data_IF_202335925012
#
_entry.id   IF_202335925012
#
_cell.length_a   1.000
_cell.length_b   1.000
_cell.length_c   1.000
_cell.angle_alpha   90.00
_cell.angle_beta   90.00
_cell.angle_gamma   90.00
#
_symmetry.space_group_name_H-M   'P 1'
#
loop_
_entity.id
_entity.type
_entity.pdbx_description
1 polymer ?
#
# COMPACT_ATOMS: atom_id res chain seq x y z
N UNK A 1 18.77 0.47 -3.56
CA UNK A 1 17.59 1.03 -2.34
C UNK A 1 16.49 0.48 -3.32
N UNK A 2 15.46 0.27 -2.20
CA UNK A 2 14.16 -0.33 -2.65
C UNK A 2 13.25 1.14 -2.42
N UNK A 3 12.09 1.06 -2.72
CA UNK A 3 11.04 1.96 -2.94
C UNK A 3 10.70 1.77 -1.08
N UNK A 4 10.12 2.98 -0.73
CA UNK A 4 9.64 3.57 0.76
C UNK A 4 7.97 2.99 0.66
N UNK A 5 7.95 1.87 1.27
CA UNK A 5 6.07 1.61 2.07
C UNK A 5 6.19 1.76 3.75
N UNK A 6 5.07 2.25 3.75
CA UNK A 6 4.29 2.84 5.13
C UNK A 6 3.47 1.31 5.44
N UNK A 7 3.58 1.34 6.62
CA UNK A 7 2.42 0.05 6.89
C UNK A 7 1.65 0.97 8.14
N UNK A 8 0.65 0.80 8.33
CA UNK A 8 -0.16 1.37 9.79
C UNK A 8 -0.81 -0.21 10.33
N UNK A 9 -0.76 -0.92 11.81
CA UNK A 9 -1.28 -1.67 11.95
C UNK A 9 -0.88 -1.44 13.38
N UNK A 10 -2.23 -2.10 14.41
CA UNK A 10 -2.10 -1.87 15.86
C UNK A 10 -1.37 -2.92 16.63
N UNK A 11 -0.98 -4.25 15.56
CA UNK A 11 -0.72 -5.50 16.42
C UNK A 11 1.26 -5.78 16.11
N UNK A 12 1.92 -4.95 17.05
CA UNK A 12 3.20 -4.74 16.84
C UNK A 12 3.83 -6.20 16.32
N UNK A 13 3.37 -7.04 16.83
CA UNK A 13 4.01 -8.35 16.34
C UNK A 13 3.72 -8.38 14.64
N UNK A 14 2.70 -8.03 14.28
CA UNK A 14 2.35 -8.14 12.83
C UNK A 14 3.87 -7.20 12.19
N UNK A 15 3.22 -5.33 12.34
CA UNK A 15 4.30 -4.55 11.92
C UNK A 15 5.80 -5.07 11.67
N UNK A 16 6.55 -5.84 13.10
CA UNK A 16 7.73 -6.10 12.89
C UNK A 16 8.05 -7.05 11.92
N UNK A 17 6.99 -8.20 11.75
CA UNK A 17 7.73 -9.28 11.03
C UNK A 17 7.20 -8.69 9.62
N UNK A 18 6.52 -8.09 9.08
CA UNK A 18 5.97 -7.13 7.61
C UNK A 18 7.42 -6.43 7.36
N UNK A 19 7.93 -5.93 8.54
CA UNK A 19 8.60 -4.61 8.48
C UNK A 19 9.75 -5.28 8.22
N UNK A 20 11.05 -6.35 9.13
CA UNK A 20 11.69 -7.40 8.65
C UNK A 20 11.60 -8.09 7.57
N UNK A 21 10.59 -8.70 7.24
CA UNK A 21 10.22 -9.12 5.58
C UNK A 21 10.89 -8.29 4.56
N UNK A 22 10.29 -7.14 4.45
CA UNK A 22 10.09 -6.48 3.55
C UNK A 22 11.65 -5.97 3.39
N UNK A 23 11.83 -5.49 4.75
CA UNK A 23 13.58 -4.54 4.50
C UNK A 23 14.32 -6.05 4.30
N UNK A 24 14.18 -7.06 4.16
CA UNK A 24 14.95 -7.80 3.97
C UNK A 24 15.45 -7.98 2.32
N UNK A 25 14.45 -7.99 1.69
CA UNK A 25 14.07 -7.54 -0.01
C UNK A 25 14.70 -6.81 -0.38
N UNK A 26 15.16 -5.53 0.28
CA UNK A 26 16.05 -4.18 -0.05
C UNK A 26 14.62 -3.02 -0.04
N UNK A 27 13.64 -2.90 0.84
CA UNK A 27 12.74 -1.85 1.29
C UNK A 27 13.08 -1.00 2.12
N UNK A 28 12.55 -0.09 2.19
CA UNK A 28 12.55 1.07 3.04
C UNK A 28 10.93 0.67 3.62
N UNK A 29 10.78 0.37 4.81
CA UNK A 29 9.68 0.39 5.47
C UNK A 29 9.41 1.37 6.78
N UNK A 30 8.50 2.23 6.94
CA UNK A 30 8.03 2.75 7.65
C UNK A 30 7.13 2.46 8.58
N UNK A 31 7.00 2.07 9.82
CA UNK A 31 5.83 1.59 10.68
C UNK A 31 5.12 2.69 11.41
N UNK A 32 3.66 2.53 11.61
CA UNK A 32 3.32 3.29 12.60
C UNK A 32 2.11 2.17 13.15
N UNK A 33 1.57 3.05 14.31
CA UNK A 33 0.45 1.83 15.07
C UNK A 33 -0.80 2.73 15.14
N UNK A 34 -0.44 3.56 14.15
CA UNK A 34 -2.14 4.31 13.89
C UNK A 34 -2.50 4.49 12.20
N UNK A 35 -3.15 4.92 11.71
CA UNK A 35 -3.53 5.35 10.45
C UNK A 35 -3.37 6.89 10.54
N UNK A 36 -4.03 7.78 11.37
CA UNK A 36 -3.37 9.13 11.69
C UNK A 36 -2.23 9.13 11.70
N UNK A 37 -0.90 8.65 12.00
CA UNK A 37 0.24 8.72 12.31
C UNK A 37 0.72 8.55 10.64
N UNK A 38 0.36 7.55 9.95
CA UNK A 38 0.67 7.15 8.56
C UNK A 38 0.32 8.59 7.70
N UNK A 39 -1.01 9.00 7.98
CA UNK A 39 -1.07 9.92 6.66
C UNK A 39 -0.48 11.29 6.96
N UNK A 40 -0.19 11.58 8.41
CA UNK A 40 0.56 12.83 8.88
C UNK A 40 1.74 13.20 8.35
N UNK A 41 2.42 11.48 8.09
CA UNK A 41 4.07 11.49 7.66
C UNK A 41 3.55 11.45 6.03
N UNK A 42 2.80 11.13 5.70
CA UNK A 42 2.80 10.55 3.90
C UNK A 42 2.29 12.41 3.64
N UNK A 43 1.45 12.99 4.29
CA UNK A 43 1.58 14.47 3.64
C UNK A 43 2.90 15.07 4.01
N UNK A 44 3.65 14.52 4.57
CA UNK A 44 5.34 15.50 4.62
C UNK A 44 6.51 14.42 3.66
N UNK A 45 5.90 13.15 3.49
CA UNK A 45 6.90 12.32 2.61
C UNK A 45 6.47 11.55 1.87
N UNK A 46 5.80 11.97 1.12
CA UNK A 46 4.92 10.57 0.32
C UNK A 46 5.85 9.50 0.30
N UNK A 47 5.31 8.25 0.07
CA UNK A 47 5.61 6.74 0.21
C UNK A 47 5.11 6.32 -1.52
N UNK A 48 5.83 5.14 -1.67
CA UNK A 48 6.09 4.46 -3.01
C UNK A 48 4.34 3.47 -2.97
N UNK A 49 4.39 2.87 -1.50
CA UNK A 49 3.23 1.61 -1.50
C UNK A 49 2.31 2.19 0.19
N UNK A 50 1.58 2.02 0.44
CA UNK A 50 0.75 1.73 2.13
C UNK A 50 0.53 0.64 1.97
N UNK A 51 0.54 0.23 3.47
CA UNK A 51 -0.64 -0.94 3.68
C UNK A 51 -1.05 -0.73 5.38
N UNK A 52 -2.52 -1.27 4.99
CA UNK A 52 -3.44 -0.60 5.67
C UNK A 52 -3.93 -1.78 7.03
N UNK A 53 -4.40 -1.59 8.12
CA UNK A 53 -4.93 -2.87 8.60
C UNK A 53 -6.24 -2.20 8.54
N UNK A 54 -7.50 -3.23 8.67
CA UNK A 54 -8.86 -2.27 8.03
C UNK A 54 -9.41 -2.33 9.63
N UNK A 55 -9.25 -2.83 10.95
CA UNK A 55 -9.45 -2.86 12.05
C UNK A 55 -8.59 -2.07 13.05
N UNK A 56 -8.52 -0.68 12.94
CA UNK A 56 -7.36 0.09 14.23
C UNK A 56 -7.92 0.52 14.58
N UNK A 57 -7.73 0.80 16.45
CA UNK A 57 -8.25 1.94 17.45
C UNK A 57 -8.32 3.39 16.23
N UNK A 58 -8.83 4.57 16.63
CA UNK A 58 -8.85 5.14 16.20
C UNK A 58 -9.68 5.40 15.18
N UNK A 59 -8.92 6.24 13.66
CA UNK A 59 -9.36 6.37 12.36
C UNK A 59 -8.92 4.65 11.61
N UNK A 60 -10.46 4.14 11.12
CA UNK A 60 -9.57 2.62 10.90
C UNK A 60 -9.29 3.27 9.64
N UNK A 61 -8.92 1.82 8.82
CA UNK A 61 -8.49 1.74 7.72
C UNK A 61 -9.30 2.14 6.38
N UNK A 62 -9.91 1.95 6.68
CA UNK A 62 -10.98 1.95 5.08
C UNK A 62 -11.11 3.79 5.27
N UNK A 63 -11.10 4.07 6.20
CA UNK A 63 -10.94 5.42 6.07
C UNK A 63 -9.80 6.16 5.97
N UNK A 64 -9.20 5.67 6.30
CA UNK A 64 -7.47 6.15 5.90
C UNK A 64 -7.32 6.09 4.36
N UNK A 65 -7.55 4.90 3.35
CA UNK A 65 -8.10 4.30 2.18
C UNK A 65 -8.54 5.54 1.49
N UNK A 66 -9.53 5.94 1.88
CA UNK A 66 -10.48 6.66 1.27
C UNK A 66 -9.38 8.39 1.34
N UNK A 67 -9.39 8.93 2.55
CA UNK A 67 -8.48 10.25 3.13
C UNK A 67 -7.24 10.41 1.85
N UNK A 68 -6.48 9.09 1.51
CA UNK A 68 -5.64 8.91 0.62
C UNK A 68 -5.76 8.66 -0.74
N UNK A 69 -6.63 8.54 -0.90
CA UNK A 69 -7.62 8.63 -2.48
C UNK A 69 -7.86 10.08 -3.23
N UNK A 70 -8.03 10.93 -2.32
CA UNK A 70 -8.78 12.35 -1.91
C UNK A 70 -6.97 12.93 -2.52
N UNK A 71 -6.27 12.68 -2.19
CA UNK A 71 -4.79 13.17 -2.60
C UNK A 71 -4.01 12.69 -3.44
N UNK A 72 -3.81 11.04 -3.33
CA UNK A 72 -2.32 10.33 -4.12
C UNK A 72 -3.12 8.78 -5.23
N UNK A 73 -2.86 8.72 -6.14
CA UNK A 73 -2.99 7.47 -6.34
C UNK A 73 -2.03 6.20 -5.69
N UNK A 74 -1.16 6.41 -4.86
CA UNK A 74 -0.16 5.47 -4.23
C UNK A 74 -1.03 3.91 -4.14
N UNK A 75 -0.36 2.72 -4.45
CA UNK A 75 -0.82 1.50 -4.49
C UNK A 75 -1.16 1.07 -2.63
N UNK A 76 -2.26 0.77 -2.67
CA UNK A 76 -2.78 -0.07 -1.41
C UNK A 76 -3.06 -0.65 -1.29
N UNK A 77 -2.48 -1.88 -0.44
CA UNK A 77 -2.74 -3.26 0.12
C UNK A 77 -3.42 -3.29 1.20
N UNK A 78 -4.80 -3.81 1.41
CA UNK A 78 -5.63 -3.66 2.84
C UNK A 78 -5.57 -5.11 3.45
N UNK A 79 -4.92 -5.37 4.71
CA UNK A 79 -5.02 -6.17 5.53
C UNK A 79 -6.51 -5.82 6.46
N UNK A 80 -7.06 -7.33 6.12
CA UNK A 80 -8.50 -7.57 6.66
C UNK A 80 -8.66 -8.74 7.82
N UNK A 81 -9.76 -9.22 8.61
CA UNK A 81 -10.06 -10.40 9.10
C UNK A 81 -10.54 -11.19 8.21
N UNK A 82 -10.67 -12.21 8.69
CA UNK A 82 -10.83 -13.59 7.65
C UNK A 82 -12.42 -14.01 7.33
N UNK A 83 -12.64 -13.17 7.96
CA UNK A 83 -14.11 -13.10 7.47
C UNK A 83 -15.01 -11.46 7.49
N UNK A 84 -14.63 -10.49 7.08
CA UNK A 84 -14.92 -9.74 6.96
C UNK A 84 -15.09 -9.26 5.12
N UNK A 85 -16.25 -10.08 4.50
CA UNK A 85 -16.50 -9.52 3.32
C UNK A 85 -17.21 -8.24 3.09
N UNK A 86 -17.65 -7.80 4.19
CA UNK A 86 -18.25 -6.59 4.10
C UNK A 86 -17.03 -5.42 3.97
N UNK A 87 -15.88 -5.46 4.69
CA UNK A 87 -15.13 -4.95 4.70
C UNK A 87 -14.30 -5.11 3.13
N UNK A 88 -14.70 -6.05 3.07
CA UNK A 88 -13.46 -6.25 1.56
C UNK A 88 -14.20 -5.90 0.44
N UNK A 89 -15.51 -5.40 -0.13
CA UNK A 89 -16.21 -5.11 -0.72
C UNK A 89 -15.82 -3.30 -0.36
N UNK A 90 -16.09 -3.40 0.75
CA UNK A 90 -16.39 -1.62 0.58
C UNK A 90 -15.05 -1.10 0.42
N UNK A 91 -13.35 -1.93 0.84
CA UNK A 91 -12.57 -1.54 0.64
C UNK A 91 -12.11 -1.45 -0.97
N UNK A 92 -12.38 -2.45 -1.62
CA UNK A 92 -12.64 -1.83 -3.19
C UNK A 92 -13.73 -0.73 -4.03
N UNK A 93 -14.39 -0.75 -3.31
CA UNK A 93 -15.06 0.64 -3.35
C UNK A 93 -14.67 1.89 -3.08
N UNK A 94 -13.64 2.15 -2.05
CA UNK A 94 -12.99 3.27 -1.20
C UNK A 94 -11.76 3.01 -2.00
N UNK A 95 -11.21 2.06 -2.82
CA UNK A 95 -9.90 2.79 -3.44
C UNK A 95 -8.83 2.06 -2.99
N UNK A 96 -8.74 0.55 -2.53
CA UNK A 96 -7.66 -0.13 -2.09
C UNK A 96 -7.69 -0.81 -3.34
N UNK A 97 -6.13 -1.15 -3.70
CA UNK A 97 -5.71 -2.15 -5.09
C UNK A 97 -5.61 -3.31 -4.74
N UNK A 98 -5.55 -3.84 -3.42
CA UNK A 98 -5.63 -5.23 -3.07
C UNK A 98 -5.79 -5.81 -1.42
N UNK A 99 -6.22 -7.06 -1.49
CA UNK A 99 -6.59 -6.82 -0.26
C UNK A 99 -5.59 -8.77 0.19
N UNK A 100 -5.24 -9.06 1.57
CA UNK A 100 -5.22 -10.12 2.11
C UNK A 100 -5.47 -10.16 3.55
N UNK A 101 -6.21 -11.60 3.19
CA UNK A 101 -6.91 -11.87 4.68
C UNK A 101 -6.07 -12.50 6.01
N UNK A 102 -6.50 -11.60 6.55
CA UNK A 102 -5.04 -12.47 7.82
C UNK A 102 -6.16 -13.79 8.33
N UNK A 103 -5.19 -15.06 8.67
CA UNK A 103 -3.78 -15.03 8.17
C UNK A 103 -3.11 -15.00 7.15
N UNK A 104 -2.40 -14.45 6.74
CA UNK A 104 -1.61 -14.64 5.40
C UNK A 104 0.13 -14.53 5.58
N UNK A 105 0.41 -15.67 4.21
CA UNK A 105 1.81 -15.73 4.37
C UNK A 105 2.43 -14.48 4.25
N UNK A 106 3.81 -14.33 4.95
CA UNK A 106 4.79 -13.13 4.01
C UNK A 106 4.83 -13.39 2.57
N UNK A 107 4.64 -14.11 2.12
CA UNK A 107 6.24 -14.35 0.45
C UNK A 107 4.49 -13.63 -0.36
N UNK A 108 3.00 -14.04 -0.36
CA UNK A 108 1.61 -14.06 -0.72
C UNK A 108 2.03 -11.95 -0.79
N UNK A 109 2.29 -11.46 0.87
CA UNK A 109 2.76 -9.78 0.90
C UNK A 109 2.91 -9.43 -0.18
N UNK A 110 4.75 -9.95 0.17
CA UNK A 110 5.83 -9.35 -1.27
C UNK A 110 5.77 -9.65 -2.44
N UNK A 111 5.01 -10.53 -2.44
CA UNK A 111 4.22 -10.54 -4.04
C UNK A 111 3.73 -9.51 -4.34
N UNK A 112 2.49 -9.23 -3.61
CA UNK A 112 1.20 -8.09 -4.14
C UNK A 112 2.43 -6.93 -4.16
N UNK A 113 3.33 -6.60 -3.24
CA UNK A 113 4.05 -5.50 -3.12
C UNK A 113 4.73 -5.51 -4.41
N UNK A 114 5.45 -6.30 -5.09
CA UNK A 114 6.24 -5.89 -6.32
C UNK A 114 5.70 -5.86 -7.53
N UNK A 115 4.30 -6.71 -7.56
CA UNK A 115 3.72 -6.81 -8.30
C UNK A 115 2.80 -5.21 -8.51
N UNK A 116 2.14 -4.38 -7.86
CA UNK A 116 1.86 -2.82 -7.42
C UNK A 116 2.80 -2.53 -7.69
N UNK A 117 3.79 -2.35 -7.43
CA UNK A 117 5.19 -1.53 -7.59
C UNK A 117 5.58 -1.29 -9.23
N UNK A 118 5.45 -2.78 -9.51
CA UNK A 118 5.93 -2.88 -11.28
C UNK A 118 4.85 -2.17 -11.79
N UNK A 119 3.73 -2.47 -11.76
CA UNK A 119 2.37 -2.07 -12.01
C UNK A 119 2.16 -0.36 -12.13
N UNK A 120 2.73 0.29 -11.36
CA UNK A 120 2.85 1.46 -11.01
C UNK A 120 4.39 2.48 -12.06
N UNK A 121 5.18 1.37 -11.70
CA UNK A 121 6.34 1.95 -12.63
C UNK A 121 6.47 2.07 -14.33
N UNK A 122 6.04 0.75 -14.50
CA UNK A 122 5.56 0.71 -16.07
C UNK A 122 4.34 1.84 -16.08
N UNK A 123 3.56 1.75 -15.25
CA UNK A 123 2.54 3.33 -16.40
C UNK A 123 3.02 4.04 -16.37
N UNK A 124 4.35 4.86 -15.48
CA UNK A 124 5.03 5.89 -15.43
C UNK A 124 6.17 5.88 -17.03
N UNK A 125 6.81 4.58 -16.80
CA UNK A 125 7.10 4.94 -18.15
C UNK A 125 6.08 4.75 -19.43
N UNK A 126 5.60 4.51 -19.07
CA UNK A 126 4.66 4.65 -20.86
C UNK A 126 4.12 6.01 -21.01
N UNK A 127 3.61 6.70 -19.86
CA UNK A 127 3.61 8.03 -20.54
C UNK A 127 4.62 8.90 -20.78
N UNK A 128 5.63 8.79 -19.99
CA UNK A 128 6.86 8.94 -20.21
C UNK A 128 7.00 8.36 -21.81
N UNK A 129 6.84 7.31 -22.12
CA UNK A 129 7.56 6.99 -23.59
C UNK A 129 6.90 7.23 -24.46
N UNK A 130 5.23 8.07 -24.20
CA UNK A 130 3.77 8.34 -25.37
C UNK A 130 4.93 9.49 -25.95
N UNK A 131 5.64 10.61 -24.73
CA UNK A 131 5.46 11.60 -25.14
C UNK A 131 6.87 12.26 -25.64
N UNK A 132 7.33 10.61 -25.62
CA UNK A 132 8.50 10.71 -26.80
C UNK A 132 8.59 10.39 -28.02
N UNK A 133 7.76 9.46 -27.97
CA UNK A 133 7.38 8.72 -29.57
C UNK A 133 6.14 9.08 -29.95
N UNK A 134 5.89 9.37 -29.58
CA UNK A 134 5.25 8.71 -29.24
C UNK A 134 5.14 8.99 -29.74
N UNK A 135 5.21 8.96 -29.17
CA UNK A 135 5.26 8.67 -29.12
C UNK A 135 5.44 8.47 -29.98
N UNK A 136 5.73 8.02 -29.89
CA UNK A 136 5.89 7.60 -30.23
C UNK A 136 5.73 7.02 -30.78
N UNK A 137 5.80 6.88 -30.35
CA UNK A 137 5.92 6.03 -29.96
C UNK A 137 5.77 5.56 -29.72
N UNK A 138 5.78 6.20 -30.02
CA UNK A 138 5.86 5.69 -29.48
C UNK A 138 5.77 4.89 -29.08
N UNK A 139 6.02 5.15 -29.60
CA UNK A 139 6.06 4.94 -29.32
C UNK A 139 6.04 4.76 -29.80
#
# INVERSE_FOLDING_TARGET
>A
MGASIYIADDEKNIRDLITKFLECDGYSVTAFETGDELMEEFLKKPCKLVILDIMMPGTDGLTICRQLRTITDVPIIMLTAKDSEYDYVRGITLGGDDYLTKPFRLTTLLMRVKSLLRRMDMNTKKVTGQELSDIKIGN
#
